data_IF_186341008234
#
_entry.id   IF_186341008234
#
_cell.length_a   1.000
_cell.length_b   1.000
_cell.length_c   1.000
_cell.angle_alpha   90.00
_cell.angle_beta   90.00
_cell.angle_gamma   90.00
#
_symmetry.space_group_name_H-M   'P 1'
#
loop_
_entity.id
_entity.type
_entity.pdbx_description
1 polymer ?
#
# COMPACT_ATOMS: atom_id res chain seq x y z
N UNK A 1 -19.39 -45.24 9.73
CA UNK A 1 -20.51 -44.81 9.11
C UNK A 1 -21.10 -43.33 9.78
N UNK A 2 -21.71 -43.66 10.68
CA UNK A 2 -21.90 -42.47 11.55
C UNK A 2 -20.57 -41.24 11.82
N UNK A 3 -19.60 -41.64 11.90
CA UNK A 3 -18.61 -40.21 12.41
C UNK A 3 -18.25 -40.01 10.70
N UNK A 4 -18.24 -40.76 10.03
CA UNK A 4 -18.14 -40.49 8.93
C UNK A 4 -19.58 -39.18 8.07
N UNK A 5 -20.29 -39.80 7.72
CA UNK A 5 -21.55 -38.60 7.70
C UNK A 5 -21.27 -37.25 8.73
N UNK A 6 -21.06 -37.81 9.68
CA UNK A 6 -21.15 -36.52 10.45
C UNK A 6 -19.60 -35.26 9.92
N UNK A 7 -18.80 -35.98 10.15
CA UNK A 7 -17.34 -35.04 8.80
C UNK A 7 -17.77 -34.93 7.51
N UNK A 8 -18.67 -35.65 7.01
CA UNK A 8 -19.58 -34.96 5.32
C UNK A 8 -20.35 -33.66 5.85
N UNK A 9 -21.36 -34.16 6.80
CA UNK A 9 -22.44 -32.82 7.08
C UNK A 9 -21.48 -31.25 7.59
N UNK A 10 -21.02 -31.61 8.13
CA UNK A 10 -19.97 -30.40 8.90
C UNK A 10 -19.07 -30.08 7.47
N UNK A 11 -18.33 -30.88 6.41
CA UNK A 11 -17.71 -30.23 5.40
C UNK A 11 -18.54 -29.95 4.39
N UNK A 12 -19.50 -30.10 4.36
CA UNK A 12 -20.83 -29.65 3.57
C UNK A 12 -21.16 -28.11 3.99
N UNK A 13 -21.46 -28.08 5.32
CA UNK A 13 -21.81 -26.63 6.22
C UNK A 13 -21.00 -25.72 5.63
N UNK A 14 -19.04 -25.83 6.05
CA UNK A 14 -18.24 -24.97 5.63
C UNK A 14 -17.91 -24.66 4.67
N UNK A 15 -18.50 -25.19 3.56
CA UNK A 15 -18.77 -25.12 2.00
C UNK A 15 -19.57 -24.15 1.50
N UNK A 16 -20.84 -24.60 2.57
CA UNK A 16 -21.50 -23.33 2.14
C UNK A 16 -21.27 -21.87 2.69
N UNK A 17 -21.04 -21.96 4.26
CA UNK A 17 -20.38 -20.94 4.60
C UNK A 17 -19.31 -20.15 3.88
N UNK A 18 -18.51 -20.39 3.22
CA UNK A 18 -17.87 -19.95 2.54
C UNK A 18 -18.29 -19.54 0.68
N UNK A 19 -18.81 -20.35 0.56
CA UNK A 19 -19.77 -20.28 -0.42
C UNK A 19 -20.89 -18.47 -0.37
N UNK A 20 -21.59 -18.58 0.94
CA UNK A 20 -21.61 -17.65 1.13
C UNK A 20 -20.98 -16.14 1.53
N UNK A 21 -20.11 -16.26 2.18
CA UNK A 21 -19.05 -15.52 2.52
C UNK A 21 -18.55 -14.97 1.16
N UNK A 22 -18.16 -15.45 0.31
CA UNK A 22 -17.67 -15.29 -1.02
C UNK A 22 -19.27 -14.34 -1.93
N UNK A 23 -20.09 -14.86 -1.52
CA UNK A 23 -20.85 -13.56 -2.20
C UNK A 23 -21.09 -12.79 -1.57
N UNK A 24 -20.97 -12.72 -0.32
CA UNK A 24 -21.10 -10.59 0.43
C UNK A 24 -19.83 -10.03 0.24
N UNK A 25 -18.62 -10.76 -0.07
CA UNK A 25 -17.50 -10.21 -0.89
C UNK A 25 -17.80 -9.16 -1.83
N UNK A 26 -18.63 -9.65 -2.78
CA UNK A 26 -18.65 -8.86 -4.05
C UNK A 26 -19.01 -7.75 -3.99
N UNK A 27 -20.30 -7.32 -2.61
CA UNK A 27 -20.45 -6.73 -2.33
C UNK A 27 -20.06 -5.52 -1.06
N UNK A 28 -18.61 -6.14 -1.27
CA UNK A 28 -18.26 -5.20 -0.23
C UNK A 28 -17.11 -4.83 -0.60
N UNK A 29 -15.79 -3.99 0.45
CA UNK A 29 -14.64 -3.48 0.02
C UNK A 29 -14.04 -3.71 0.82
N UNK A 30 -12.74 -3.72 1.05
CA UNK A 30 -11.92 -4.13 1.81
C UNK A 30 -11.03 -2.59 2.47
N UNK A 31 -11.23 -1.97 3.63
CA UNK A 31 -10.53 -1.02 3.89
C UNK A 31 -9.20 -1.52 4.83
N UNK A 32 -8.18 -1.39 4.99
CA UNK A 32 -7.23 -1.93 5.92
C UNK A 32 -7.02 -0.83 6.80
N UNK A 33 -6.81 -1.49 8.03
CA UNK A 33 -6.32 -0.50 9.34
C UNK A 33 -5.35 -0.68 10.13
N UNK A 34 -4.52 -0.26 10.39
CA UNK A 34 -2.87 -0.30 11.50
C UNK A 34 -3.30 -0.10 12.44
N UNK A 35 -2.78 -1.38 13.43
CA UNK A 35 -3.18 -0.94 15.22
C UNK A 35 -1.36 -1.27 15.36
N UNK A 36 -1.04 -0.35 16.44
CA UNK A 36 0.31 -0.64 16.84
C UNK A 36 0.19 -0.82 18.27
N UNK A 37 0.85 -2.31 18.58
CA UNK A 37 1.08 -3.13 19.44
C UNK A 37 2.53 -1.98 20.79
N UNK A 38 2.00 -1.53 21.66
CA UNK A 38 2.63 -0.63 22.82
C UNK A 38 3.91 -1.16 23.63
N UNK A 39 5.00 -1.32 22.57
CA UNK A 39 6.11 -2.41 23.07
C UNK A 39 7.06 -1.74 24.63
N UNK A 40 6.32 -0.67 24.83
CA UNK A 40 6.75 0.07 26.20
C UNK A 40 6.01 -0.78 27.27
N UNK A 41 4.58 -1.18 26.84
CA UNK A 41 4.16 -2.26 28.39
C UNK A 41 4.04 -4.09 27.83
N UNK A 42 4.77 -3.94 26.83
CA UNK A 42 5.40 -5.82 26.64
C UNK A 42 5.98 -5.91 28.35
N UNK A 43 5.26 -7.09 29.30
CA UNK A 43 6.57 -8.21 30.14
C UNK A 43 7.61 -8.42 28.77
N UNK A 44 8.76 -8.93 29.67
CA UNK A 44 9.49 -9.65 29.06
C UNK A 44 9.18 -11.15 28.49
N UNK A 45 7.99 -11.58 29.10
CA UNK A 45 7.66 -13.05 28.05
C UNK A 45 6.85 -12.66 27.23
N UNK A 46 6.26 -11.69 26.75
CA UNK A 46 5.61 -10.89 25.74
C UNK A 46 6.24 -10.59 24.92
N UNK A 47 7.29 -9.97 25.11
CA UNK A 47 8.38 -9.71 24.36
C UNK A 47 8.97 -11.06 23.85
N UNK A 48 9.50 -11.30 24.78
CA UNK A 48 10.43 -13.07 23.54
C UNK A 48 9.39 -13.90 22.96
N UNK A 49 8.20 -14.05 23.66
CA UNK A 49 7.21 -14.93 22.94
C UNK A 49 6.81 -13.70 21.50
N UNK A 50 6.90 -12.60 21.17
CA UNK A 50 7.16 -12.32 19.71
C UNK A 50 8.33 -12.53 19.10
N UNK A 51 9.15 -12.08 19.93
CA UNK A 51 10.47 -12.08 18.87
C UNK A 51 10.87 -14.10 18.17
N UNK A 52 10.27 -14.58 19.14
CA UNK A 52 10.40 -15.90 18.84
C UNK A 52 9.40 -16.33 17.81
N UNK A 53 8.23 -15.86 17.88
CA UNK A 53 7.48 -16.39 16.66
C UNK A 53 7.77 -15.70 15.45
N UNK A 54 8.39 -14.77 15.63
CA UNK A 54 9.47 -14.63 13.77
C UNK A 54 10.47 -14.75 13.51
N UNK A 55 11.29 -15.12 14.68
CA UNK A 55 12.30 -16.19 14.51
C UNK A 55 11.91 -17.66 13.78
N UNK A 56 11.23 -18.69 14.57
CA UNK A 56 10.74 -19.61 14.17
C UNK A 56 9.52 -19.41 12.66
N UNK A 57 9.03 -18.49 12.57
CA UNK A 57 8.32 -18.13 10.94
C UNK A 57 9.36 -18.34 9.75
N UNK A 58 10.91 -17.81 10.19
CA UNK A 58 11.48 -17.44 9.36
C UNK A 58 12.40 -19.02 9.07
N UNK A 59 12.75 -19.68 10.47
CA UNK A 59 13.21 -20.70 10.23
C UNK A 59 12.06 -21.62 9.14
N UNK A 60 10.80 -21.67 9.32
CA UNK A 60 9.85 -22.59 8.71
C UNK A 60 9.90 -22.22 7.15
N UNK A 61 10.11 -20.69 6.96
CA UNK A 61 10.25 -20.13 5.64
C UNK A 61 11.05 -20.80 4.65
N UNK A 62 12.51 -20.69 5.67
CA UNK A 62 13.96 -21.07 4.74
C UNK A 62 13.71 -22.53 5.02
N UNK A 63 13.28 -23.53 5.57
CA UNK A 63 13.54 -24.96 6.05
C UNK A 63 12.65 -25.43 4.41
N UNK A 64 11.38 -24.67 3.88
CA UNK A 64 10.74 -24.58 3.08
C UNK A 64 11.25 -24.60 1.79
N UNK A 65 11.94 -23.24 1.78
CA UNK A 65 12.73 -22.85 0.50
C UNK A 65 13.70 -23.74 0.18
N UNK A 66 14.42 -24.92 1.26
CA UNK A 66 15.44 -25.06 0.84
C UNK A 66 15.41 -26.22 0.19
N UNK A 67 13.91 -26.81 -0.01
CA UNK A 67 13.70 -28.04 -1.06
C UNK A 67 12.01 -27.59 -1.48
N UNK A 68 11.40 -26.92 -2.23
CA UNK A 68 10.25 -27.13 -3.09
C UNK A 68 9.47 -27.60 -2.35
N UNK A 69 9.47 -28.96 -2.99
CA UNK A 69 8.76 -30.14 -2.50
C UNK A 69 8.28 -30.43 -1.15
N UNK A 70 8.70 -29.23 0.16
CA UNK A 70 8.27 -29.39 1.31
C UNK A 70 7.22 -28.12 1.45
N UNK A 71 7.24 -27.92 -0.21
CA UNK A 71 6.29 -26.30 -0.05
C UNK A 71 4.52 -27.08 0.01
N UNK A 72 4.16 -27.94 0.78
CA UNK A 72 3.26 -28.36 1.00
C UNK A 72 2.36 -28.37 2.41
N UNK A 73 1.23 -28.43 2.13
CA UNK A 73 0.30 -28.21 3.53
C UNK A 73 0.31 -29.54 4.41
N UNK A 74 0.88 -30.67 4.04
CA UNK A 74 2.06 -32.25 5.17
C UNK A 74 2.63 -31.01 5.92
N UNK A 75 3.83 -29.88 5.25
CA UNK A 75 4.96 -29.82 6.38
C UNK A 75 3.83 -28.50 7.44
N UNK A 76 2.84 -28.47 7.39
CA UNK A 76 2.48 -27.23 8.37
C UNK A 76 2.24 -28.39 9.82
N UNK A 77 1.71 -29.70 9.42
CA UNK A 77 2.31 -30.19 10.95
C UNK A 77 3.27 -30.94 11.87
N UNK A 78 4.41 -30.36 10.78
CA UNK A 78 6.44 -30.39 11.68
C UNK A 78 6.09 -29.50 12.88
N UNK A 79 6.83 -30.22 13.69
CA UNK A 79 7.13 -29.47 15.13
C UNK A 79 8.78 -28.71 15.40
N UNK A 80 9.33 -29.30 14.41
CA UNK A 80 10.79 -29.06 14.66
C UNK A 80 11.26 -28.53 12.89
N UNK A 81 12.66 -27.95 12.63
CA UNK A 81 13.13 -27.96 11.51
C UNK A 81 14.44 -27.82 11.47
N UNK A 82 15.39 -28.43 10.82
CA UNK A 82 16.81 -28.21 10.76
C UNK A 82 17.10 -26.55 10.23
N UNK A 83 17.54 -26.02 10.80
CA UNK A 83 18.54 -24.79 10.86
C UNK A 83 19.71 -24.75 10.88
N UNK A 84 20.38 -24.03 10.03
CA UNK A 84 21.56 -23.57 9.55
C UNK A 84 22.20 -22.78 10.43
N UNK A 85 23.11 -22.98 11.22
CA UNK A 85 24.30 -22.00 11.77
C UNK A 85 25.42 -21.13 11.03
N UNK A 86 25.83 -20.50 12.19
CA UNK A 86 27.11 -19.50 10.59
C UNK A 86 28.10 -20.48 10.72
N UNK A 87 28.62 -21.15 11.41
CA UNK A 87 29.60 -22.63 10.81
C UNK A 87 29.17 -23.47 9.83
N UNK A 88 28.21 -23.49 9.79
CA UNK A 88 27.77 -23.78 8.22
C UNK A 88 26.61 -25.27 8.45
N UNK A 89 26.96 -26.05 10.08
CA UNK A 89 26.44 -27.23 10.48
C UNK A 89 24.63 -26.78 10.68
N UNK A 90 24.12 -27.90 11.10
CA UNK A 90 22.51 -28.10 11.13
C UNK A 90 22.25 -28.49 12.27
N UNK A 91 21.38 -27.75 12.89
CA UNK A 91 21.09 -27.98 14.27
C UNK A 91 19.36 -28.09 14.46
N UNK A 92 19.04 -28.97 15.23
CA UNK A 92 17.16 -29.03 14.78
C UNK A 92 16.43 -27.97 15.83
N UNK A 93 15.42 -27.27 15.15
CA UNK A 93 14.96 -26.31 16.50
C UNK A 93 13.25 -26.46 16.25
N UNK A 94 12.92 -26.72 17.58
CA UNK A 94 11.40 -26.43 17.60
C UNK A 94 10.69 -25.25 17.45
N UNK A 95 9.15 -25.49 16.77
CA UNK A 95 8.55 -24.34 16.05
C UNK A 95 7.55 -23.88 17.23
N UNK A 96 7.53 -24.36 18.46
CA UNK A 96 6.63 -24.10 19.85
C UNK A 96 5.46 -22.85 19.69
N UNK A 97 6.18 -21.23 19.29
CA UNK A 97 5.35 -20.20 18.99
C UNK A 97 4.73 -20.04 17.96
N UNK A 98 4.64 -21.04 16.91
CA UNK A 98 4.31 -20.63 15.80
C UNK A 98 3.09 -21.99 15.17
N UNK A 99 1.93 -21.13 15.38
CA UNK A 99 0.71 -21.75 14.99
C UNK A 99 0.38 -22.78 13.93
N UNK A 100 -0.62 -23.29 14.07
CA UNK A 100 -0.46 -24.28 12.44
C UNK A 100 -1.23 -23.51 11.34
N UNK A 101 -2.24 -22.32 11.67
CA UNK A 101 -2.44 -21.56 11.17
C UNK A 101 -1.20 -20.23 10.28
N UNK A 102 -0.89 -20.32 10.77
CA UNK A 102 0.38 -19.07 10.54
C UNK A 102 1.44 -19.88 10.14
N UNK A 103 1.72 -20.77 10.10
CA UNK A 103 2.19 -22.24 9.09
C UNK A 103 1.77 -21.96 7.67
N UNK A 104 0.53 -22.56 7.90
CA UNK A 104 -0.46 -22.81 6.44
C UNK A 104 -0.08 -21.42 5.77
N UNK A 105 -0.50 -20.21 6.47
CA UNK A 105 -0.46 -18.87 5.50
C UNK A 105 0.96 -18.94 5.01
N UNK A 106 2.08 -19.36 5.70
CA UNK A 106 3.81 -19.13 5.04
C UNK A 106 3.59 -19.98 3.71
N UNK A 107 2.59 -21.01 3.94
CA UNK A 107 3.01 -22.54 2.98
C UNK A 107 2.22 -21.70 1.39
N UNK A 108 1.00 -21.24 2.00
CA UNK A 108 -0.22 -20.55 0.40
C UNK A 108 0.76 -19.50 -0.34
N UNK A 109 0.87 -18.77 1.12
CA UNK A 109 1.80 -17.15 0.50
C UNK A 109 3.19 -17.87 -0.48
N UNK A 110 3.83 -18.89 0.15
CA UNK A 110 4.71 -19.34 -0.85
C UNK A 110 4.53 -20.29 -2.29
N UNK A 111 3.22 -21.00 -2.04
CA UNK A 111 2.57 -21.05 -3.47
C UNK A 111 1.67 -20.01 -4.36
N UNK A 112 1.48 -19.35 -3.87
CA UNK A 112 0.90 -18.24 -4.87
C UNK A 112 2.44 -17.28 -5.22
N UNK A 113 3.39 -16.96 -4.83
CA UNK A 113 4.17 -16.33 -5.36
C UNK A 113 5.18 -17.14 -6.31
N UNK A 114 4.72 -18.64 -5.95
CA UNK A 114 5.89 -19.36 -7.46
C UNK A 114 4.56 -19.24 -8.36
N UNK A 115 3.42 -19.06 -8.03
CA UNK A 115 2.73 -19.14 -9.18
C UNK A 115 2.91 -17.62 -10.00
N UNK A 116 2.83 -16.71 -9.40
CA UNK A 116 2.91 -15.65 -9.76
C UNK A 116 4.24 -15.61 -10.68
N UNK A 117 5.92 -15.63 -10.29
CA UNK A 117 6.97 -16.16 -10.69
C UNK A 117 6.83 -16.64 -12.11
N UNK A 118 6.03 -18.06 -12.12
CA UNK A 118 5.75 -18.71 -13.31
C UNK A 118 4.79 -17.93 -14.15
N UNK A 119 3.74 -17.33 -14.01
CA UNK A 119 2.63 -16.45 -15.13
C UNK A 119 3.73 -15.35 -15.19
N UNK A 120 4.68 -14.68 -14.84
CA UNK A 120 5.76 -13.99 -15.46
C UNK A 120 6.37 -14.05 -16.27
N UNK A 121 7.06 -15.29 -16.07
CA UNK A 121 7.85 -16.29 -16.94
C UNK A 121 7.08 -16.75 -18.31
N UNK A 122 5.87 -17.44 -18.16
CA UNK A 122 4.85 -17.59 -19.26
C UNK A 122 4.61 -16.07 -20.15
N UNK A 123 4.71 -15.01 -19.66
CA UNK A 123 4.09 -14.11 -20.37
C UNK A 123 5.62 -13.40 -20.66
N UNK A 124 6.44 -14.05 -21.00
CA UNK A 124 7.79 -13.34 -22.02
C UNK A 124 8.51 -12.36 -20.82
N UNK A 125 8.37 -11.85 -19.54
CA UNK A 125 9.19 -11.07 -18.69
C UNK A 125 10.66 -11.82 -18.61
N UNK A 126 11.90 -11.16 -19.30
CA UNK A 126 12.98 -11.81 -19.33
C UNK A 126 13.87 -12.54 -17.12
N UNK A 127 13.38 -11.09 -16.57
CA UNK A 127 14.39 -11.90 -14.95
C UNK A 127 12.99 -11.45 -14.44
N UNK A 128 11.53 -12.12 -14.10
CA UNK A 128 10.68 -12.57 -13.07
C UNK A 128 11.50 -12.38 -11.40
N UNK A 129 12.40 -12.47 -11.32
CA UNK A 129 13.13 -13.03 -9.67
C UNK A 129 12.95 -13.90 -9.37
N UNK A 130 13.03 -14.34 -8.41
CA UNK A 130 13.37 -15.38 -7.39
C UNK A 130 13.15 -15.22 -6.03
N UNK A 131 12.26 -16.24 -5.30
CA UNK A 131 12.30 -16.39 -3.86
C UNK A 131 13.66 -16.52 -3.14
N UNK A 132 14.07 -15.68 -2.14
CA UNK A 132 15.57 -15.72 -1.95
C UNK A 132 15.01 -16.28 0.27
N UNK A 133 16.37 -16.90 0.76
CA UNK A 133 15.96 -16.70 1.73
C UNK A 133 16.20 -15.74 2.58
N UNK A 134 15.16 -15.75 4.06
CA UNK A 134 15.51 -14.47 4.64
C UNK A 134 16.13 -14.81 5.73
N UNK A 135 17.11 -13.54 6.11
CA UNK A 135 17.68 -12.95 7.35
C UNK A 135 16.76 -12.69 8.34
N UNK A 136 15.39 -12.39 8.07
CA UNK A 136 14.37 -11.96 9.40
C UNK A 136 13.18 -12.05 8.18
N UNK A 137 12.14 -12.65 8.98
CA UNK A 137 10.72 -12.57 8.18
C UNK A 137 9.95 -11.03 9.23
N UNK A 138 9.41 -10.37 8.27
CA UNK A 138 8.95 -9.24 8.87
C UNK A 138 7.50 -9.13 9.27
N UNK A 139 6.62 -10.19 8.31
CA UNK A 139 5.40 -10.19 8.18
C UNK A 139 4.32 -12.14 8.39
N UNK A 140 3.95 -11.70 9.59
CA UNK A 140 2.80 -12.83 9.98
C UNK A 140 1.85 -13.35 9.67
N UNK A 141 1.06 -13.92 8.95
CA UNK A 141 -0.32 -13.59 8.85
C UNK A 141 -1.38 -14.10 9.86
N UNK A 142 -2.24 -13.66 10.07
CA UNK A 142 -3.25 -14.21 10.97
C UNK A 142 -4.66 -14.67 10.54
N UNK A 143 -4.95 -15.60 10.39
CA UNK A 143 -5.69 -15.96 9.15
C UNK A 143 -7.48 -15.22 9.32
N UNK A 144 -7.39 -15.66 10.80
CA UNK A 144 -8.90 -15.87 11.29
C UNK A 144 -8.95 -15.37 12.44
N UNK A 145 -9.54 -13.88 12.36
CA UNK A 145 -10.20 -13.27 13.60
C UNK A 145 -11.00 -14.29 14.67
N UNK A 146 -11.17 -13.80 16.12
CA UNK A 146 -11.72 -15.04 17.13
C UNK A 146 -10.94 -16.41 17.19
N UNK A 147 -9.87 -16.50 16.43
CA UNK A 147 -9.35 -18.09 16.07
C UNK A 147 -7.45 -17.85 16.35
N UNK A 148 -7.36 -16.94 15.74
CA UNK A 148 -5.79 -16.83 15.41
C UNK A 148 -5.40 -15.56 16.19
N UNK A 149 -5.95 -14.76 16.27
CA UNK A 149 -6.11 -13.58 17.25
C UNK A 149 -7.62 -12.71 17.48
N UNK A 150 -7.62 -11.73 18.22
CA UNK A 150 -9.02 -11.11 18.96
C UNK A 150 -8.61 -10.47 19.40
N UNK A 151 -9.51 -8.90 19.05
CA UNK A 151 -9.15 -7.59 19.88
C UNK A 151 -10.56 -7.49 21.22
N UNK A 152 -9.49 -6.87 22.11
CA UNK A 152 -10.97 -6.54 23.14
C UNK A 152 -10.88 -4.80 22.72
N UNK A 153 -12.04 -4.29 22.32
CA UNK A 153 -12.22 -3.03 22.12
C UNK A 153 -12.27 -2.20 23.19
N UNK A 154 -12.83 -2.64 24.50
CA UNK A 154 -12.81 -2.02 25.13
C UNK A 154 -11.72 -1.39 26.32
N UNK A 155 -10.56 -3.07 26.75
CA UNK A 155 -9.73 -3.07 26.81
C UNK A 155 -8.34 -2.50 26.78
N UNK A 156 -8.84 -2.32 25.08
CA UNK A 156 -7.63 -2.04 24.35
C UNK A 156 -6.51 -2.90 24.05
N UNK A 157 -7.26 -4.43 24.00
CA UNK A 157 -6.12 -5.24 24.16
C UNK A 157 -6.20 -6.31 22.73
N UNK A 158 -5.09 -7.08 22.50
CA UNK A 158 -4.86 -7.54 21.51
C UNK A 158 -4.59 -8.99 21.63
N UNK A 159 -5.23 -9.89 21.48
CA UNK A 159 -5.10 -11.33 21.88
C UNK A 159 -4.16 -12.40 20.70
N UNK A 160 -3.14 -12.74 20.63
CA UNK A 160 -2.68 -13.61 19.71
C UNK A 160 -2.51 -14.75 20.16
N UNK A 161 -2.98 -16.35 19.25
CA UNK A 161 -2.93 -16.79 19.73
C UNK A 161 -1.72 -17.55 20.09
N UNK A 162 -1.15 -18.91 21.03
CA UNK A 162 -0.04 -18.90 21.82
C UNK A 162 0.32 -18.18 23.13
N UNK A 163 -0.21 -16.71 23.04
CA UNK A 163 0.46 -15.92 24.10
C UNK A 163 -1.09 -16.01 25.29
N UNK A 164 -0.58 -15.75 26.50
CA UNK A 164 -1.56 -16.31 27.70
C UNK A 164 -1.94 -14.40 27.82
N UNK A 165 -1.76 -13.73 27.65
CA UNK A 165 -1.56 -12.55 28.13
C UNK A 165 -2.40 -11.13 26.76
N UNK A 166 -3.16 -10.22 26.69
CA UNK A 166 -3.55 -9.48 26.41
C UNK A 166 -2.57 -8.35 25.99
N UNK A 167 -1.75 -8.10 24.74
CA UNK A 167 -1.26 -7.05 24.18
C UNK A 167 -2.16 -5.57 24.35
N UNK A 168 -1.49 -4.57 24.67
CA UNK A 168 -2.04 -3.34 24.53
C UNK A 168 -1.42 -2.50 23.19
N UNK A 169 -2.76 -1.89 22.70
CA UNK A 169 -2.79 -1.38 21.46
C UNK A 169 -3.00 -0.61 21.20
N UNK A 170 -2.86 0.89 20.24
CA UNK A 170 -3.10 1.87 19.93
C UNK A 170 -3.73 1.85 18.62
N UNK A 171 -4.81 2.92 18.00
CA UNK A 171 -5.19 2.65 17.14
C UNK A 171 -6.63 2.21 16.56
N UNK A 172 -7.30 1.96 18.01
CA UNK A 172 -8.41 0.96 17.89
C UNK A 172 -9.48 1.85 16.93
N UNK A 173 -9.39 3.51 17.41
CA UNK A 173 -10.43 4.47 16.81
C UNK A 173 -10.21 4.55 15.11
N UNK A 174 -9.53 3.96 14.55
CA UNK A 174 -9.87 3.96 13.43
C UNK A 174 -10.82 2.90 12.78
N UNK A 175 -11.13 1.65 13.80
CA UNK A 175 -12.11 0.84 13.34
C UNK A 175 -12.99 1.52 13.84
N UNK A 176 -13.69 1.99 15.05
CA UNK A 176 -14.66 2.97 15.53
C UNK A 176 -15.07 3.79 14.58
N UNK A 177 -14.25 4.72 13.68
CA UNK A 177 -14.77 5.86 13.01
C UNK A 177 -15.26 4.76 12.30
N UNK A 178 -14.45 4.12 11.29
CA UNK A 178 -14.89 2.95 9.99
C UNK A 178 -16.36 2.68 10.45
N UNK A 179 -16.85 1.83 11.47
CA UNK A 179 -17.85 1.28 12.03
C UNK A 179 -18.91 3.18 12.08
N UNK A 180 -18.81 3.79 12.28
CA UNK A 180 -19.17 5.15 12.28
C UNK A 180 -19.75 5.16 10.90
N UNK A 181 -18.97 5.60 10.00
CA UNK A 181 -18.91 6.33 8.62
C UNK A 181 -19.07 4.66 7.77
N UNK A 182 -19.17 3.62 8.17
CA UNK A 182 -20.19 2.37 7.08
C UNK A 182 -20.90 1.69 7.78
N UNK A 183 -21.22 1.78 8.73
CA UNK A 183 -22.12 0.77 9.73
C UNK A 183 -21.25 -0.59 10.01
N UNK A 184 -21.69 -1.26 9.61
CA UNK A 184 -21.11 -2.74 10.06
C UNK A 184 -20.09 -3.14 9.31
N UNK A 185 -18.80 -3.74 10.74
CA UNK A 185 -17.21 -3.85 9.87
C UNK A 185 -17.10 -5.33 10.38
N UNK A 186 -17.47 -6.28 9.16
CA UNK A 186 -16.28 -7.48 9.33
C UNK A 186 -14.81 -6.91 9.31
N UNK A 187 -14.10 -7.67 10.61
CA UNK A 187 -13.00 -8.11 10.63
C UNK A 187 -12.63 -9.56 10.63
N UNK A 188 -11.63 -9.80 9.35
CA UNK A 188 -11.00 -10.98 9.16
C UNK A 188 -10.06 -11.41 9.50
N UNK A 189 -8.97 -11.07 8.57
CA UNK A 189 -7.30 -11.68 8.37
C UNK A 189 -6.56 -9.93 9.28
N UNK A 190 -6.03 -10.83 9.56
CA UNK A 190 -4.62 -9.75 9.71
C UNK A 190 -3.12 -10.34 9.61
N UNK A 191 -2.32 -9.09 9.40
CA UNK A 191 -0.64 -9.18 9.07
C UNK A 191 -0.15 -8.59 10.44
N UNK A 192 0.74 -9.34 11.05
CA UNK A 192 1.62 -8.80 12.32
C UNK A 192 2.76 -8.65 11.79
N UNK A 193 3.11 -7.21 11.95
CA UNK A 193 4.34 -6.81 11.19
C UNK A 193 5.19 -6.54 12.07
N UNK A 194 6.65 -6.49 12.05
CA UNK A 194 7.51 -5.83 12.87
C UNK A 194 8.48 -5.53 12.03
N UNK A 195 8.13 -3.87 12.45
CA UNK A 195 8.86 -2.86 11.82
C UNK A 195 9.83 -2.36 12.50
N UNK A 196 11.06 -1.51 12.02
CA UNK A 196 11.77 -0.80 13.19
C UNK A 196 10.99 0.35 14.12
N UNK A 197 9.96 0.75 13.69
CA UNK A 197 9.17 1.54 14.31
C UNK A 197 8.15 1.24 15.47
N UNK A 198 8.17 0.05 15.57
CA UNK A 198 7.53 -1.10 16.37
C UNK A 198 7.31 -2.31 15.67
N UNK A 199 6.02 -2.97 16.36
CA UNK A 199 5.07 -4.16 15.92
C UNK A 199 3.98 -3.65 15.65
N UNK A 200 3.37 -4.18 14.68
CA UNK A 200 1.90 -3.05 14.13
C UNK A 200 0.99 -4.83 13.74
N UNK A 201 -0.52 -4.46 14.01
CA UNK A 201 -1.26 -5.02 13.27
C UNK A 201 -2.13 -4.58 12.40
N UNK A 202 -2.06 -4.97 11.18
CA UNK A 202 -2.55 -4.36 9.85
C UNK A 202 -3.88 -5.61 9.79
N UNK A 203 -4.92 -4.84 10.17
CA UNK A 203 -6.53 -5.56 9.99
C UNK A 203 -7.06 -5.41 8.57
N UNK A 204 -7.57 -6.38 7.77
CA UNK A 204 -8.60 -6.51 6.52
C UNK A 204 -10.06 -6.11 7.52
N UNK A 205 -10.65 -5.07 7.04
CA UNK A 205 -11.92 -4.45 7.39
C UNK A 205 -12.82 -4.64 5.73
N UNK A 206 -13.43 -5.09 6.06
CA UNK A 206 -14.58 -5.25 4.93
C UNK A 206 -16.13 -4.79 5.41
N UNK A 207 -16.50 -3.82 4.20
CA UNK A 207 -17.40 -2.76 4.85
C UNK A 207 -18.29 -2.93 3.53
N UNK A 208 -19.73 -2.57 3.77
CA UNK A 208 -20.49 -2.13 2.45
C UNK A 208 -20.37 -0.62 1.82
N UNK A 209 -19.99 -0.56 1.00
CA UNK A 209 -19.64 0.95 0.02
C UNK A 209 -20.85 1.88 -0.20
N UNK A 210 -21.58 2.17 1.03
CA UNK A 210 -23.11 3.12 1.25
C UNK A 210 -22.25 4.81 0.93
N UNK A 211 -21.07 4.76 0.78
CA UNK A 211 -20.46 6.77 0.66
C UNK A 211 -21.00 7.07 -0.27
N UNK A 212 -22.26 8.14 0.06
CA UNK A 212 -22.50 9.40 -0.79
C UNK A 212 -21.08 9.81 -1.52
N UNK A 213 -21.08 10.15 -3.13
CA UNK A 213 -19.63 10.57 -3.66
C UNK A 213 -20.50 12.00 -4.25
N UNK A 214 -19.46 12.81 -4.74
CA UNK A 214 -19.75 14.19 -5.55
C UNK A 214 -20.03 12.91 -6.94
N UNK A 215 -21.71 13.23 -7.45
CA UNK A 215 -21.78 12.98 -9.02
C UNK A 215 -20.94 13.67 -10.29
N UNK A 216 -19.87 13.86 -9.96
CA UNK A 216 -18.90 14.52 -11.42
C UNK A 216 -17.66 13.59 -11.43
N UNK A 217 -17.35 13.87 -12.51
CA UNK A 217 -15.61 13.18 -13.10
C UNK A 217 -14.89 14.00 -12.68
N UNK A 218 -13.96 13.25 -12.14
CA UNK A 218 -12.50 14.23 -12.10
C UNK A 218 -11.36 13.67 -13.01
N UNK A 219 -10.74 14.58 -14.08
CA UNK A 219 -9.60 14.22 -14.79
C UNK A 219 -8.08 14.01 -13.72
N UNK A 220 -7.18 13.59 -13.79
CA UNK A 220 -6.03 13.50 -13.15
C UNK A 220 -4.83 13.02 -13.68
N UNK A 221 -4.16 13.94 -13.91
CA UNK A 221 -3.04 13.82 -14.62
C UNK A 221 -1.40 13.61 -13.78
N UNK A 222 -0.79 12.53 -13.89
CA UNK A 222 0.46 12.71 -12.85
C UNK A 222 2.26 13.48 -13.43
N UNK A 223 2.18 13.77 -13.15
CA UNK A 223 3.78 14.37 -13.50
C UNK A 223 4.92 14.26 -12.40
N UNK A 224 6.12 15.05 -13.00
CA UNK A 224 7.44 15.13 -11.70
C UNK A 224 7.24 16.53 -11.21
N UNK A 225 6.70 17.57 -12.01
CA UNK A 225 6.43 18.97 -11.26
C UNK A 225 5.75 18.89 -10.56
N UNK A 226 4.02 19.08 -10.66
CA UNK A 226 3.10 18.74 -10.01
C UNK A 226 2.72 17.21 -9.81
N UNK A 227 2.53 16.44 -8.98
CA UNK A 227 2.89 14.84 -8.53
C UNK A 227 1.23 14.46 -8.99
N UNK A 228 0.61 15.15 -8.54
CA UNK A 228 -1.16 14.86 -9.24
C UNK A 228 -1.80 16.24 -9.60
N UNK A 229 -2.12 16.67 -10.59
CA UNK A 229 -3.00 18.13 -11.50
C UNK A 229 -4.32 16.83 -11.54
N UNK A 230 -5.43 17.75 -10.72
CA UNK A 230 -6.68 17.30 -10.92
C UNK A 230 -7.65 18.62 -11.97
N UNK A 231 -8.40 17.73 -12.45
CA UNK A 231 -9.22 18.78 -13.37
C UNK A 231 -10.09 20.48 -12.60
N UNK A 232 -10.23 19.99 -11.72
CA UNK A 232 -10.63 21.17 -10.72
C UNK A 232 -9.58 21.78 -9.68
N UNK A 233 -8.79 22.25 -10.67
CA UNK A 233 -7.27 23.10 -10.30
C UNK A 233 -6.94 22.83 -9.44
N UNK A 234 -6.32 21.86 -8.72
CA UNK A 234 -5.65 21.01 -7.65
C UNK A 234 -4.49 20.71 -7.91
N UNK A 235 -3.23 20.78 -7.43
CA UNK A 235 -2.13 19.98 -7.71
C UNK A 235 -1.79 19.95 -6.48
N UNK A 236 -1.16 18.42 -6.26
CA UNK A 236 -0.28 18.08 -5.35
C UNK A 236 0.73 18.06 -5.72
N UNK A 237 1.60 18.26 -4.27
CA UNK A 237 3.41 18.01 -4.83
C UNK A 237 3.59 17.79 -3.37
N UNK A 238 4.46 16.35 -2.87
CA UNK A 238 5.29 16.37 -1.21
C UNK A 238 6.47 15.59 -1.78
N UNK A 239 7.25 16.04 -1.14
CA UNK A 239 8.64 16.32 -0.94
C UNK A 239 9.19 15.84 0.62
N UNK A 240 9.12 14.41 0.72
CA UNK A 240 10.12 14.32 2.14
C UNK A 240 11.41 13.92 1.86
N UNK A 241 12.22 15.07 1.86
CA UNK A 241 13.24 15.07 2.32
C UNK A 241 14.11 13.58 3.08
N UNK A 242 14.93 13.31 3.01
CA UNK A 242 16.41 12.78 3.79
C UNK A 242 16.85 13.75 4.91
N UNK A 243 16.78 13.42 6.51
CA UNK A 243 17.35 14.54 7.31
C UNK A 243 18.25 14.86 7.32
N UNK A 244 18.71 15.71 7.84
CA UNK A 244 20.53 15.65 8.45
C UNK A 244 20.50 15.22 9.44
N UNK A 245 20.11 14.49 9.89
CA UNK A 245 20.25 13.17 11.27
C UNK A 245 20.90 11.73 10.58
N UNK A 246 19.51 11.53 9.51
CA UNK A 246 20.00 10.29 8.91
C UNK A 246 20.74 10.40 7.83
N UNK A 247 21.24 11.90 6.91
CA UNK A 247 23.22 11.72 6.44
C UNK A 247 24.47 11.51 7.63
N UNK A 248 23.88 12.22 8.65
CA UNK A 248 24.77 11.94 9.91
C UNK A 248 24.99 10.53 10.31
N UNK A 249 24.05 9.93 10.41
CA UNK A 249 24.10 8.47 10.62
C UNK A 249 24.88 7.83 9.59
N UNK A 250 24.33 7.85 8.58
CA UNK A 250 25.14 7.38 7.41
C UNK A 250 26.48 7.76 6.75
N UNK A 251 26.91 8.75 7.48
CA UNK A 251 28.43 8.77 7.54
C UNK A 251 29.31 8.14 8.88
N UNK A 252 28.48 7.95 10.37
CA UNK A 252 28.80 7.44 11.14
C UNK A 252 28.95 5.36 10.86
N UNK A 253 28.49 5.42 10.02
CA UNK A 253 27.78 3.94 9.56
C UNK A 253 28.59 3.62 8.45
N UNK A 254 29.10 4.76 7.74
CA UNK A 254 30.21 4.17 6.58
C UNK A 254 31.26 4.35 7.55
N UNK A 255 32.47 5.25 8.50
CA UNK A 255 33.28 5.33 8.80
C UNK A 255 33.18 3.92 10.26
N UNK A 256 32.45 2.95 10.23
CA UNK A 256 32.71 1.58 10.98
C UNK A 256 32.59 0.62 10.10
N UNK A 257 32.88 0.67 8.82
CA UNK A 257 32.22 -0.66 7.85
C UNK A 257 34.20 -1.27 7.17
N UNK A 258 35.24 -0.91 8.16
CA UNK A 258 36.21 -1.55 8.61
C UNK A 258 36.41 -2.72 8.89
N UNK A 259 35.43 -3.08 9.36
CA UNK A 259 35.63 -4.56 9.98
C UNK A 259 35.62 -5.41 8.31
N UNK A 260 36.89 -6.90 9.01
CA UNK A 260 37.14 -7.30 7.45
C UNK A 260 35.80 -8.31 7.10
N UNK A 261 35.71 -9.06 6.01
CA UNK A 261 34.56 -9.70 5.35
C UNK A 261 34.26 -10.98 6.37
N UNK A 262 33.40 -10.75 6.50
CA UNK A 262 33.21 -12.47 7.76
C UNK A 262 33.51 -11.87 9.31
N UNK A 263 34.31 -11.28 10.03
CA UNK A 263 33.78 -10.81 11.13
C UNK A 263 32.25 -10.41 11.47
N UNK A 264 32.06 -10.74 12.78
CA UNK A 264 30.74 -10.25 14.01
C UNK A 264 31.03 -9.04 14.23
N UNK A 265 29.96 -8.35 13.07
CA UNK A 265 29.71 -6.59 13.40
C UNK A 265 29.53 -5.94 14.72
N UNK A 266 30.31 -5.16 15.37
CA UNK A 266 30.09 -4.46 16.78
C UNK A 266 28.24 -4.35 17.03
N UNK A 267 28.35 -4.38 18.25
CA UNK A 267 26.73 -3.91 19.16
C UNK A 267 27.13 -2.24 18.42
N UNK A 268 27.82 -2.00 18.54
CA UNK A 268 27.09 -0.37 18.36
C UNK A 268 27.48 -0.09 16.30
N UNK A 269 27.72 -0.78 15.79
CA UNK A 269 27.51 -1.00 14.39
C UNK A 269 25.64 -1.16 14.16
N UNK A 270 25.45 -2.50 14.55
CA UNK A 270 23.58 -2.41 14.88
C UNK A 270 22.98 -1.70 15.56
N UNK A 271 23.44 -1.10 16.52
CA UNK A 271 22.23 0.29 16.64
C UNK A 271 22.25 1.29 15.81
N UNK A 272 23.57 1.92 15.37
CA UNK A 272 23.12 2.82 14.20
C UNK A 272 22.79 2.25 13.13
N UNK A 273 22.73 1.12 12.07
CA UNK A 273 21.80 0.23 11.46
C UNK A 273 20.39 0.65 11.59
N UNK A 274 20.05 0.18 13.31
CA UNK A 274 18.83 0.43 13.54
C UNK A 274 18.22 1.66 13.82
N UNK A 275 18.95 2.63 14.11
CA UNK A 275 18.66 4.66 14.06
C UNK A 275 18.59 4.73 12.34
N UNK A 276 19.48 4.12 11.39
CA UNK A 276 18.84 4.09 9.99
C UNK A 276 18.16 3.88 9.73
N UNK A 277 17.11 2.63 10.05
CA UNK A 277 16.36 1.89 9.54
C UNK A 277 14.94 2.70 10.38
N UNK A 278 15.04 3.16 11.26
CA UNK A 278 13.69 3.98 11.80
C UNK A 278 13.84 5.21 11.19
N UNK A 279 14.49 6.32 10.82
CA UNK A 279 14.60 7.49 9.96
C UNK A 279 13.99 7.11 8.60
N UNK A 280 14.12 6.38 8.21
CA UNK A 280 14.16 5.66 6.61
C UNK A 280 12.54 5.49 6.70
N UNK A 281 12.37 4.55 8.05
CA UNK A 281 10.77 4.68 8.08
C UNK A 281 9.62 5.47 8.47
N UNK A 282 10.14 6.47 9.19
CA UNK A 282 9.68 7.54 9.17
C UNK A 282 9.33 8.73 7.55
N UNK A 283 10.36 8.52 7.03
CA UNK A 283 10.24 8.68 5.57
C UNK A 283 9.22 8.26 4.68
N UNK A 284 8.80 6.97 4.76
CA UNK A 284 7.95 6.02 4.59
C UNK A 284 6.74 6.25 5.05
N UNK A 285 6.37 6.74 6.20
CA UNK A 285 5.07 6.66 6.85
C UNK A 285 4.93 8.26 6.46
N UNK A 286 5.59 9.76 6.34
CA UNK A 286 5.30 10.50 5.87
C UNK A 286 4.37 10.54 4.48
N UNK A 287 5.35 9.79 4.00
CA UNK A 287 4.87 9.61 2.18
C UNK A 287 3.75 8.75 2.17
N UNK A 288 3.85 7.92 2.81
CA UNK A 288 2.38 6.82 2.73
C UNK A 288 1.10 7.79 3.48
N UNK A 289 1.33 8.73 4.56
CA UNK A 289 0.42 9.85 4.62
C UNK A 289 0.32 10.82 4.18
N UNK A 290 0.84 11.31 3.05
CA UNK A 290 0.11 12.18 1.90
C UNK A 290 -0.33 11.30 1.14
N UNK A 291 -0.13 10.65 0.36
CA UNK A 291 -0.35 9.56 -0.85
C UNK A 291 -2.23 9.10 -0.04
N UNK A 292 -1.89 8.77 1.27
CA UNK A 292 -3.38 8.27 1.69
C UNK A 292 -4.59 9.57 1.89
N UNK A 293 -3.76 10.74 1.94
CA UNK A 293 -4.94 12.69 1.97
C UNK A 293 -5.28 12.64 0.39
N UNK A 294 -4.44 12.07 -0.32
CA UNK A 294 -4.41 12.64 -2.03
C UNK A 294 -5.23 11.60 -2.32
N UNK A 295 -5.46 10.39 -2.13
CA UNK A 295 -6.41 9.56 -3.14
C UNK A 295 -7.64 9.10 -1.79
N UNK A 296 -7.39 9.62 -0.96
CA UNK A 296 -8.74 9.93 0.18
C UNK A 296 -9.53 11.05 -0.22
N UNK A 297 -8.95 12.38 -1.16
CA UNK A 297 -9.76 13.67 -1.56
C UNK A 297 -10.10 13.18 -2.85
N UNK A 298 -9.02 12.16 -3.44
CA UNK A 298 -9.83 11.82 -4.81
C UNK A 298 -11.28 10.69 -4.97
N UNK A 299 -11.19 10.20 -3.72
CA UNK A 299 -12.08 8.97 -3.79
C UNK A 299 -13.10 9.70 -3.16
N UNK A 300 -13.37 11.00 -3.04
CA UNK A 300 -15.05 11.76 -2.94
C UNK A 300 -15.54 12.12 -4.17
N UNK A 301 -14.89 11.83 -5.85
CA UNK A 301 -15.72 12.02 -6.84
C UNK A 301 -16.13 10.48 -7.13
N UNK A 302 -17.40 10.61 -7.67
CA UNK A 302 -17.98 8.98 -8.25
C UNK A 302 -17.08 8.59 -9.18
N UNK A 303 -16.63 9.34 -10.62
CA UNK A 303 -16.39 9.17 -11.35
C UNK A 303 -14.70 9.54 -11.76
N UNK A 304 -13.64 8.87 -12.04
CA UNK A 304 -12.44 9.35 -12.11
C UNK A 304 -11.25 8.70 -13.48
N UNK A 305 -11.45 9.63 -14.13
CA UNK A 305 -10.61 9.42 -15.46
C UNK A 305 -8.75 9.36 -15.18
N UNK A 306 -7.95 8.71 -15.61
CA UNK A 306 -6.57 8.75 -15.86
C UNK A 306 -6.21 8.16 -16.54
N UNK A 307 -5.04 8.57 -17.25
CA UNK A 307 -4.00 7.71 -18.02
C UNK A 307 -2.82 6.70 -17.38
N UNK A 308 -2.75 5.57 -18.57
CA UNK A 308 -2.10 4.29 -17.95
C UNK A 308 -0.67 4.43 -17.61
N UNK A 309 -0.25 5.79 -17.28
CA UNK A 309 1.37 6.38 -16.91
C UNK A 309 2.10 5.15 -16.65
N UNK A 310 3.14 4.77 -17.21
CA UNK A 310 4.29 3.95 -17.35
C UNK A 310 5.64 4.29 -16.55
N UNK A 311 4.82 5.26 -14.97
CA UNK A 311 5.80 5.32 -14.40
C UNK A 311 7.24 4.32 -13.88
N UNK A 312 7.02 2.86 -14.00
CA UNK A 312 8.63 2.67 -14.00
C UNK A 312 9.44 2.64 -15.32
N UNK A 313 9.14 2.76 -15.97
CA UNK A 313 9.79 3.39 -17.58
C UNK A 313 10.49 4.58 -17.73
N UNK A 314 10.04 5.41 -16.32
CA UNK A 314 10.71 6.93 -16.48
C UNK A 314 11.88 6.83 -15.57
N UNK A 315 12.14 5.35 -15.28
CA UNK A 315 13.46 5.24 -14.79
C UNK A 315 14.71 4.90 -15.64
N UNK A 316 15.55 5.46 -15.83
CA UNK A 316 16.64 5.41 -16.61
C UNK A 316 17.91 4.91 -15.84
N UNK A 317 19.08 4.20 -16.55
CA UNK A 317 19.77 3.65 -15.98
C UNK A 317 21.29 4.32 -15.75
N UNK A 318 21.08 5.73 -16.25
CA UNK A 318 22.27 6.93 -15.89
C UNK A 318 21.57 8.02 -14.79
N UNK A 319 20.63 8.01 -14.49
CA UNK A 319 20.26 9.38 -14.54
C UNK A 319 19.76 8.96 -12.71
N UNK A 320 21.08 8.59 -11.70
CA UNK A 320 20.46 8.32 -10.62
C UNK A 320 19.47 9.44 -9.63
N UNK A 321 19.85 10.72 -9.58
CA UNK A 321 19.54 11.84 -9.09
C UNK A 321 18.03 12.01 -9.20
N UNK A 322 17.47 11.65 -10.28
CA UNK A 322 15.93 11.80 -11.42
C UNK A 322 15.30 10.23 -10.85
N UNK A 323 16.27 9.40 -11.03
CA UNK A 323 15.58 8.42 -10.28
C UNK A 323 14.87 8.05 -8.86
N UNK A 324 15.78 8.99 -8.06
CA UNK A 324 15.29 8.74 -6.60
C UNK A 324 14.53 9.80 -6.47
N UNK A 325 14.10 10.70 -6.99
CA UNK A 325 12.99 11.79 -7.34
C UNK A 325 11.46 11.03 -7.46
N UNK A 326 11.89 10.28 -8.90
CA UNK A 326 10.69 9.58 -9.36
C UNK A 326 10.41 8.41 -8.22
N UNK A 327 11.69 7.78 -7.20
CA UNK A 327 10.95 7.15 -6.53
C UNK A 327 10.62 7.84 -5.16
N UNK A 328 10.35 8.83 -5.23
CA UNK A 328 10.28 9.83 -4.01
C UNK A 328 8.99 10.31 -4.05
N UNK A 329 8.19 10.74 -5.52
CA UNK A 329 7.00 10.77 -5.29
C UNK A 329 5.76 10.00 -4.86
N UNK A 330 5.82 8.66 -5.04
CA UNK A 330 5.08 7.88 -4.69
C UNK A 330 3.60 7.73 -6.01
N UNK A 331 3.86 7.89 -6.80
CA UNK A 331 2.61 8.27 -7.90
C UNK A 331 2.26 7.08 -8.05
N UNK A 332 3.49 5.64 -8.22
CA UNK A 332 2.99 4.49 -8.76
C UNK A 332 2.01 3.70 -7.74
N UNK A 333 2.18 4.17 -6.30
CA UNK A 333 1.05 3.70 -5.27
C UNK A 333 -0.17 4.49 -5.40
N UNK A 334 0.09 5.83 -5.74
CA UNK A 334 -1.31 6.63 -5.88
C UNK A 334 -1.91 6.14 -7.08
N UNK A 335 -1.46 5.62 -8.33
CA UNK A 335 -1.99 4.51 -9.52
C UNK A 335 -2.55 3.73 -9.36
N UNK A 336 -1.72 2.67 -8.45
CA UNK A 336 -2.66 1.50 -7.87
C UNK A 336 -3.39 1.56 -7.17
N UNK A 337 -3.34 2.18 -6.69
CA UNK A 337 -4.75 2.74 -5.19
C UNK A 337 -6.17 3.02 -6.30
N UNK A 338 -5.73 3.92 -7.20
CA UNK A 338 -6.86 4.56 -8.13
C UNK A 338 -7.18 3.30 -8.43
N UNK A 339 -6.31 2.98 -9.64
CA UNK A 339 -6.71 1.37 -10.12
C UNK A 339 -7.50 0.27 -9.32
N UNK A 340 -7.30 0.03 -8.39
CA UNK A 340 -7.79 -0.83 -7.55
C UNK A 340 -9.50 -0.26 -6.93
N UNK A 341 -9.63 0.96 -7.19
CA UNK A 341 -11.34 0.85 -7.01
C UNK A 341 -12.29 0.09 -8.34
N UNK A 342 -13.44 0.66 -7.84
CA UNK A 342 -14.16 -0.24 -8.63
C UNK A 342 -13.98 0.13 -9.53
N UNK A 343 -14.29 -0.85 -11.11
CA UNK A 343 -13.94 -0.50 -12.20
C UNK A 343 -14.87 -0.24 -12.96
N UNK A 344 -16.50 0.21 -12.49
CA UNK A 344 -17.58 1.37 -12.71
C UNK A 344 -17.09 2.66 -12.73
N UNK A 345 -16.54 2.93 -11.35
CA UNK A 345 -15.74 4.26 -10.99
C UNK A 345 -14.40 5.07 -11.41
N UNK A 346 -13.70 4.05 -12.25
CA UNK A 346 -12.24 4.38 -12.74
C UNK A 346 -12.24 4.00 -14.43
N UNK A 347 -12.02 5.25 -14.75
CA UNK A 347 -11.46 4.95 -16.27
C UNK A 347 -9.97 4.84 -16.14
N UNK A 348 -9.20 4.08 -16.91
CA UNK A 348 -7.64 3.76 -17.23
C UNK A 348 -7.39 3.95 -18.56
N UNK A 349 -7.55 5.01 -19.30
CA UNK A 349 -7.30 5.65 -20.45
C UNK A 349 -5.74 4.71 -21.14
N UNK A 350 -5.69 4.39 -22.42
CA UNK A 350 -4.53 3.86 -22.80
C UNK A 350 -3.37 5.02 -22.90
N UNK A 351 -2.21 4.60 -22.75
CA UNK A 351 -1.12 4.94 -22.47
C UNK A 351 -0.28 5.89 -23.96
N UNK A 352 -1.22 5.59 -24.86
CA UNK A 352 -0.60 6.07 -26.27
C UNK A 352 -1.54 7.05 -26.82
N UNK A 353 -2.68 7.68 -25.98
CA UNK A 353 -3.62 8.04 -26.12
C UNK A 353 -2.94 9.80 -26.21
N UNK A 354 -3.23 10.70 -26.99
CA UNK A 354 -1.92 11.82 -26.74
C UNK A 354 -3.14 13.10 -26.51
N UNK A 355 -3.30 12.60 -24.76
CA UNK A 355 -3.87 13.51 -24.26
C UNK A 355 -3.61 14.94 -23.74
N UNK A 356 -2.23 15.04 -24.05
CA UNK A 356 -1.12 15.96 -23.69
C UNK A 356 -1.50 17.28 -25.37
N UNK A 357 -1.60 16.30 -25.95
CA UNK A 357 -1.31 17.16 -27.22
C UNK A 357 -2.74 17.51 -27.52
N UNK A 358 -3.79 16.70 -27.40
CA UNK A 358 -5.39 16.88 -27.77
C UNK A 358 -6.02 18.27 -27.51
N UNK A 359 -6.70 19.17 -28.14
CA UNK A 359 -7.01 20.71 -27.19
C UNK A 359 -8.39 19.98 -26.36
N UNK A 360 -8.53 20.39 -25.26
CA UNK A 360 -10.11 19.87 -24.53
C UNK A 360 -11.09 20.59 -25.12
N UNK A 361 -10.99 21.50 -25.68
CA UNK A 361 -11.92 22.36 -26.05
C UNK A 361 -12.44 21.97 -27.89
N UNK A 362 -11.56 21.75 -28.74
CA UNK A 362 -11.77 21.37 -30.47
C UNK A 362 -11.31 20.05 -30.65
N UNK A 363 -10.63 19.33 -29.80
CA UNK A 363 -9.97 18.39 -29.72
C UNK A 363 -9.04 17.98 -31.41
N UNK A 364 -8.57 19.67 -31.72
CA UNK A 364 -7.16 19.18 -32.52
C UNK A 364 -6.40 18.61 -31.70
N UNK A 365 -5.36 18.34 -32.75
CA UNK A 365 -3.63 17.32 -32.41
C UNK A 365 -2.40 18.57 -32.46
N UNK A 366 -2.57 19.41 -31.39
CA UNK A 366 -1.16 20.26 -31.86
C UNK A 366 -0.01 19.90 -31.39
N UNK A 367 1.47 19.93 -31.70
CA UNK A 367 2.13 19.63 -31.50
C UNK A 367 3.05 20.94 -30.20
N UNK A 368 3.49 19.76 -29.32
CA UNK A 368 4.15 20.81 -27.94
C UNK A 368 5.10 20.17 -27.37
N UNK A 369 6.12 21.15 -27.35
CA UNK A 369 7.14 20.79 -26.56
C UNK A 369 7.17 20.17 -24.92
N UNK A 370 8.24 18.71 -24.99
CA UNK A 370 7.19 18.53 -23.50
C UNK A 370 8.06 19.85 -22.32
N UNK A 371 8.54 20.79 -22.46
CA UNK A 371 8.75 21.52 -21.60
C UNK A 371 8.00 22.45 -21.50
N UNK A 372 7.03 22.56 -22.67
CA UNK A 372 5.90 23.67 -22.15
C UNK A 372 4.64 23.76 -21.58
N UNK A 373 4.75 24.69 -20.61
CA UNK A 373 3.94 24.55 -19.49
C UNK A 373 2.01 25.18 -19.89
N UNK A 374 1.97 25.98 -20.70
CA UNK A 374 1.14 26.69 -21.15
C UNK A 374 0.75 26.03 -22.96
N UNK A 375 -0.52 25.45 -22.36
CA UNK A 375 -0.76 25.05 -23.97
C UNK A 375 -1.53 26.12 -24.73
N UNK A 376 -1.48 26.18 -25.78
CA UNK A 376 -2.15 27.08 -26.56
C UNK A 376 -2.41 26.31 -27.90
N UNK A 377 -3.71 26.17 -28.04
CA UNK A 377 -4.60 25.75 -29.42
C UNK A 377 -4.44 26.36 -30.33
N UNK A 378 -3.76 25.88 -31.74
CA UNK A 378 -4.03 27.01 -33.17
C UNK A 378 -4.96 27.25 -33.32
N UNK A 379 -6.04 26.14 -33.23
CA UNK A 379 -7.34 26.06 -34.11
C UNK A 379 -8.39 27.10 -33.45
N UNK A 380 -8.42 26.81 -31.80
CA UNK A 380 -9.47 27.49 -31.12
C UNK A 380 -9.18 28.88 -30.33
N UNK A 381 -7.95 28.76 -30.36
CA UNK A 381 -7.07 30.11 -29.32
C UNK A 381 -7.12 29.69 -28.09
N UNK A 382 -7.65 28.53 -27.65
CA UNK A 382 -7.51 28.08 -26.24
C UNK A 382 -6.32 28.17 -25.54
N UNK A 383 -5.86 28.78 -24.50
CA UNK A 383 -4.68 29.05 -23.62
C UNK A 383 -5.12 28.43 -22.15
N UNK A 384 -4.30 27.60 -21.82
CA UNK A 384 -4.49 26.89 -20.56
C UNK A 384 -3.46 26.66 -19.92
N UNK A 385 -3.40 26.05 -18.35
CA UNK A 385 -1.99 25.29 -18.26
C UNK A 385 -2.12 23.58 -18.99
N UNK A 386 -0.99 23.48 -19.63
CA UNK A 386 -0.91 22.12 -20.11
C UNK A 386 -1.41 21.14 -19.33
N UNK A 387 -1.11 20.61 -17.69
CA UNK A 387 -1.49 19.54 -17.02
C UNK A 387 -3.10 19.82 -16.78
N UNK A 388 -3.55 21.14 -16.90
CA UNK A 388 -5.07 21.20 -16.69
C UNK A 388 -5.76 20.58 -18.30
N UNK A 389 -4.96 21.03 -19.29
CA UNK A 389 -5.90 20.60 -20.30
C UNK A 389 -5.72 19.16 -20.74
N UNK A 390 -4.23 18.66 -20.21
CA UNK A 390 -5.05 16.62 -19.94
C UNK A 390 -5.62 16.30 -19.62
N UNK A 391 -5.88 16.74 -18.31
CA UNK A 391 -6.98 16.33 -17.29
C UNK A 391 -8.65 16.47 -17.95
N UNK A 392 -8.80 17.61 -18.56
CA UNK A 392 -10.33 17.85 -19.35
C UNK A 392 -10.43 16.95 -20.32
N UNK A 393 -9.31 16.88 -21.11
CA UNK A 393 -9.24 15.29 -22.16
C UNK A 393 -9.05 14.20 -21.94
N UNK A 394 -8.12 13.99 -20.94
CA UNK A 394 -8.83 12.52 -20.24
C UNK A 394 -10.34 12.21 -19.86
N UNK A 395 -10.85 13.53 -19.38
CA UNK A 395 -12.57 12.68 -19.31
C UNK A 395 -12.86 13.01 -20.70
N UNK A 396 -12.84 13.83 -21.47
CA UNK A 396 -13.84 13.35 -22.87
C UNK A 396 -13.57 12.50 -23.45
N UNK A 397 -12.13 11.55 -23.39
CA UNK A 397 -11.57 10.67 -24.46
C UNK A 397 -12.23 9.55 -23.48
N UNK A 398 -13.11 9.48 -21.52
CA UNK A 398 -13.25 8.52 -21.13
C UNK A 398 -14.45 7.92 -21.38
N UNK A 399 -14.76 7.02 -20.81
CA UNK A 399 -16.18 6.46 -20.76
C UNK A 399 -17.49 7.33 -20.03
N UNK A 400 -16.83 8.67 -19.63
CA UNK A 400 -17.60 8.99 -18.41
C UNK A 400 -17.75 10.82 -19.66
N UNK A 401 -17.45 10.94 -20.38
CA UNK A 401 -17.67 12.04 -21.03
C UNK A 401 -18.58 12.80 -20.91
N UNK A 402 -19.84 11.95 -20.66
CA UNK A 402 -21.71 12.46 -20.64
C UNK A 402 -21.34 13.00 -19.09
N UNK A 403 -20.48 12.36 -18.30
CA UNK A 403 -20.95 13.35 -17.07
C UNK A 403 -20.27 14.52 -16.62
N UNK A 404 -21.05 15.19 -15.50
CA UNK A 404 -21.23 16.58 -14.87
C UNK A 404 -19.36 16.60 -14.70
N UNK A 405 -18.22 17.76 -15.48
CA UNK A 405 -17.19 17.80 -15.08
C UNK A 405 -16.75 18.81 -14.05
N UNK A 406 -15.78 18.50 -13.17
CA UNK A 406 -15.60 18.90 -11.76
C UNK A 406 -14.39 20.07 -12.31
N UNK A 407 -14.58 21.30 -12.68
CA UNK A 407 -13.93 22.13 -13.19
C UNK A 407 -13.27 23.18 -11.74
N UNK A 408 -14.04 23.19 -11.11
CA UNK A 408 -13.67 23.97 -9.89
C UNK A 408 -13.48 23.07 -8.68
N UNK A 409 -12.69 23.59 -7.87
CA UNK A 409 -12.58 23.55 -6.23
C UNK A 409 -13.57 24.32 -5.46
N UNK A 410 -13.79 25.53 -5.96
CA UNK A 410 -14.70 26.99 -5.32
C UNK A 410 -16.09 26.53 -5.37
N UNK A 411 -15.99 25.82 -6.45
CA UNK A 411 -17.83 25.74 -6.23
C UNK A 411 -18.33 24.33 -5.56
N UNK A 412 -17.82 23.77 -4.71
CA UNK A 412 -18.26 23.00 -3.84
C UNK A 412 -18.37 23.47 -2.41
N UNK A 413 -19.86 24.20 -3.04
CA UNK A 413 -20.72 24.98 -2.02
C UNK A 413 -22.31 23.80 -2.41
N UNK A 414 -22.69 22.69 -1.29
CA UNK A 414 -22.53 23.68 -0.13
C UNK A 414 -21.46 22.05 0.50
N UNK A 415 -19.99 21.76 0.54
CA UNK A 415 -19.44 20.40 0.87
C UNK A 415 -18.53 21.34 2.17
N UNK A 416 -18.77 21.99 2.97
CA UNK A 416 -17.70 22.04 3.97
C UNK A 416 -16.78 21.26 3.69
N UNK A 417 -17.10 19.87 4.38
CA UNK A 417 -15.90 18.86 4.65
C UNK A 417 -15.20 18.79 3.26
N UNK A 418 -15.34 19.14 2.34
CA UNK A 418 -13.94 19.11 1.49
C UNK A 418 -13.13 20.42 1.32
N UNK A 419 -13.91 21.17 2.01
CA UNK A 419 -12.97 22.69 2.16
C UNK A 419 -11.99 22.32 3.21
N UNK A 420 -12.66 22.03 4.02
CA UNK A 420 -12.30 21.54 5.80
C UNK A 420 -10.73 20.42 5.09
N UNK A 421 -11.13 19.07 4.27
CA UNK A 421 -10.15 18.17 3.74
C UNK A 421 -9.04 19.03 3.17
N UNK A 422 -9.51 19.76 2.71
CA UNK A 422 -8.14 20.22 1.94
C UNK A 422 -7.55 21.20 2.53
N UNK A 423 -8.14 21.92 3.59
CA UNK A 423 -7.30 22.86 4.67
C UNK A 423 -6.62 22.54 5.43
N UNK A 424 -6.45 21.28 5.89
CA UNK A 424 -6.07 20.10 6.48
C UNK A 424 -4.91 19.76 5.90
N UNK A 425 -4.70 19.25 4.63
CA UNK A 425 -4.08 18.86 3.56
C UNK A 425 -2.63 19.94 4.23
N UNK A 426 -3.70 21.42 3.34
CA UNK A 426 -2.47 22.39 3.51
C UNK A 426 -1.67 22.52 4.66
N UNK A 427 -1.76 21.95 5.93
CA UNK A 427 -1.67 22.25 7.15
C UNK A 427 -0.10 20.91 6.99
N UNK A 428 0.07 20.01 6.24
CA UNK A 428 0.93 19.36 6.08
C UNK A 428 1.93 20.03 5.60
N UNK A 429 3.18 19.75 6.27
CA UNK A 429 4.41 20.08 6.17
C UNK A 429 5.11 19.86 4.90
N UNK A 430 5.08 18.18 4.51
CA UNK A 430 5.64 18.02 3.26
C UNK A 430 4.65 17.52 1.99
N UNK A 431 3.65 18.47 2.37
CA UNK A 431 2.38 18.20 1.70
C UNK A 431 2.24 19.74 0.68
N UNK A 432 2.62 19.97 -0.54
CA UNK A 432 2.24 21.09 -1.30
C UNK A 432 1.03 21.03 -1.60
N UNK A 433 0.00 21.38 -1.42
CA UNK A 433 -1.47 21.83 -2.12
C UNK A 433 -1.56 23.08 -3.09
N UNK A 434 -1.45 23.00 -3.96
CA UNK A 434 -1.74 24.61 -5.07
C UNK A 434 -2.89 24.37 -5.61
N UNK A 435 -3.09 25.82 -5.83
CA UNK A 435 -4.32 25.60 -7.02
C UNK A 435 -3.87 25.93 -8.04
N UNK A 436 -4.27 25.68 -8.87
CA UNK A 436 -3.36 25.86 -10.83
C UNK A 436 -4.85 27.65 -10.99
N UNK A 437 -3.72 28.72 -11.06
CA UNK A 437 -4.25 29.96 -11.61
C UNK A 437 -4.99 29.52 -13.13
N UNK A 438 -5.99 29.93 -13.14
CA UNK A 438 -6.69 30.51 -14.08
C UNK A 438 -5.68 31.89 -14.90
N UNK A 439 -5.23 31.54 -16.07
CA UNK A 439 -4.73 32.05 -16.56
C UNK A 439 -5.41 32.61 -17.37
N UNK A 440 -5.98 34.14 -17.12
CA UNK A 440 -7.15 34.31 -18.23
C UNK A 440 -7.61 34.44 -19.17
N UNK A 441 -8.74 33.58 -19.44
CA UNK A 441 -9.32 33.71 -20.66
C UNK A 441 -9.05 34.90 -21.80
N UNK A 442 -8.53 34.82 -22.01
CA UNK A 442 -8.54 35.89 -23.34
C UNK A 442 -8.84 35.81 -24.51
N UNK A 443 -10.42 34.84 -23.93
CA UNK A 443 -11.38 34.89 -25.39
C UNK A 443 -10.66 36.27 -26.51
N UNK A 444 -9.72 36.26 -27.48
CA UNK A 444 -10.24 37.21 -28.47
C UNK A 444 -11.74 36.80 -28.72
N UNK A 445 -12.68 37.88 -28.92
CA UNK A 445 -13.58 38.36 -29.52
C UNK A 445 -13.27 38.32 -31.25
#
# INVERSE_FOLDING_TARGET
LIKEEARLAKNQAIAETIKATRANRTMQICKSREIKIQSNKLNKLEANHLRLLFLEAKWFYNHLLADHRRICRESVKLKSVPVKLPDGSYEERELAHIGSQMKQSIVDNMISNFKTLATLKKRGVQNPGALKFKSELKTIELLQYGMTYKIDFNHKLLYIQGLKSGLKVNGLEQITKLKEEYGNVDITSAKLINRPDGIFLKLSCYVIDNKKRIPEVVGIDMGLGKHITMSNNLGFRFKVDETKRLAALQQKLSRKKGALKGEAKSKNFKKIKRKISSEYQRIVNKRANAINHIVSLIDEYEFIAMQDEQIAGWVKKKRKKRNKEIYHTGMGAIKSRLSNLESSRVDVLDKFKPTTQSCSKCHTLNQISETTRIYHCQACGLTIDRDKNSTLDMIIMSKFSNKPVSTEHRNLSPRHYLRRKIRNMRKIPYLKVSSIKETQLQVAE
#
